data_IF_861398048838
#
_entry.id   IF_861398048838
#
_cell.length_a   1.000
_cell.length_b   1.000
_cell.length_c   1.000
_cell.angle_alpha   90.00
_cell.angle_beta   90.00
_cell.angle_gamma   90.00
#
_symmetry.space_group_name_H-M   'P 1'
#
loop_
_entity.id
_entity.type
_entity.pdbx_description
1 polymer ?
#
# COMPACT_ATOMS: atom_id res chain seq x y z
N UNK A 1 -11.63 6.99 8.79
CA UNK A 1 -12.44 5.27 7.65
C UNK A 1 -11.91 4.74 6.75
N UNK A 2 -11.88 3.45 6.67
CA UNK A 2 -11.09 2.59 5.37
C UNK A 2 -12.78 2.71 4.73
N UNK A 3 -12.15 3.31 3.39
CA UNK A 3 -13.17 2.71 2.10
C UNK A 3 -12.78 1.62 1.36
N UNK A 4 -13.79 0.78 0.43
CA UNK A 4 -13.42 -0.21 -0.24
C UNK A 4 -12.22 -1.37 0.92
N UNK A 5 -12.87 -1.89 1.49
CA UNK A 5 -12.04 -2.69 2.43
C UNK A 5 -11.95 -4.38 1.58
N UNK A 6 -13.10 -4.45 1.04
CA UNK A 6 -12.98 -5.48 -0.28
C UNK A 6 -11.21 -6.04 -0.64
N UNK A 7 -10.69 -4.81 -1.39
CA UNK A 7 -9.50 -4.80 -1.95
C UNK A 7 -8.43 -5.46 -1.05
N UNK A 8 -8.43 -5.73 0.82
CA UNK A 8 -8.10 -6.80 1.77
C UNK A 8 -8.34 -8.20 1.30
N UNK A 9 -8.75 -8.52 0.50
CA UNK A 9 -9.40 -9.89 0.27
C UNK A 9 -7.94 -10.48 -0.59
N UNK A 10 -7.41 -11.65 0.33
CA UNK A 10 -6.41 -12.25 -0.37
C UNK A 10 -5.05 -11.97 0.19
N UNK A 11 -4.95 -10.81 0.91
CA UNK A 11 -3.36 -10.03 1.29
C UNK A 11 -2.95 -11.11 2.64
N UNK A 12 -1.65 -10.62 2.72
CA UNK A 12 -1.16 -11.06 3.93
C UNK A 12 -1.93 -10.60 5.80
N UNK A 13 -2.77 -11.32 6.08
CA UNK A 13 -2.96 -11.26 7.61
C UNK A 13 -3.00 -10.27 7.90
N UNK A 14 -1.41 -10.07 8.90
CA UNK A 14 -0.89 -8.85 9.60
C UNK A 14 -1.12 -7.62 8.72
N UNK A 15 -0.94 -7.53 7.70
CA UNK A 15 -1.22 -6.42 6.67
C UNK A 15 -2.36 -5.88 6.40
N UNK A 16 -3.46 -6.67 6.20
CA UNK A 16 -4.97 -6.26 6.25
C UNK A 16 -5.27 -6.10 7.52
N UNK A 17 -4.64 -6.52 9.22
CA UNK A 17 -5.10 -6.13 10.12
C UNK A 17 -4.79 -4.83 10.49
N UNK A 18 -3.16 -4.38 10.26
CA UNK A 18 -2.55 -3.10 10.04
C UNK A 18 -3.56 -2.13 9.42
N UNK A 19 -3.99 -2.22 8.09
CA UNK A 19 -4.61 -1.43 7.79
C UNK A 19 -5.75 -1.05 8.07
N UNK A 20 -6.96 -2.09 9.09
CA UNK A 20 -7.90 -1.98 9.64
C UNK A 20 -7.52 -1.19 11.13
N UNK A 21 -6.29 -1.23 11.66
CA UNK A 21 -6.04 -0.92 12.59
C UNK A 21 -6.41 0.99 12.61
N UNK A 22 -5.64 0.87 11.40
CA UNK A 22 -5.24 2.78 11.35
C UNK A 22 -6.62 2.97 10.81
N UNK A 23 -7.93 2.64 10.34
CA UNK A 23 -8.49 2.79 10.20
C UNK A 23 -9.19 3.81 10.82
N UNK A 24 -9.31 3.88 12.01
CA UNK A 24 -10.11 5.17 13.00
C UNK A 24 -9.37 5.69 13.05
N UNK A 25 -8.59 6.00 12.43
CA UNK A 25 -6.89 7.47 13.17
C UNK A 25 -6.92 8.47 11.84
N UNK A 26 -7.61 7.95 10.61
CA UNK A 26 -7.16 8.55 9.59
C UNK A 26 -7.83 8.09 8.35
N UNK A 27 -8.35 9.04 7.34
CA UNK A 27 -9.28 8.52 6.48
C UNK A 27 -8.50 8.34 5.30
N UNK A 28 -8.82 7.04 4.33
CA UNK A 28 -8.63 6.98 3.08
C UNK A 28 -8.68 6.04 2.46
N UNK A 29 -9.03 5.76 1.25
CA UNK A 29 -9.18 4.09 0.55
C UNK A 29 -8.36 3.55 -0.11
N UNK A 30 -8.70 1.94 0.47
CA UNK A 30 -7.89 1.01 -0.11
C UNK A 30 -7.99 0.90 -2.24
N UNK A 31 -6.97 1.48 -3.06
CA UNK A 31 -7.37 1.60 -4.09
C UNK A 31 -6.89 0.15 -4.84
N UNK A 32 -5.72 -0.83 -4.41
CA UNK A 32 -5.52 -1.95 -4.68
C UNK A 32 -5.10 -2.60 -3.70
N UNK A 33 -4.84 -4.14 -4.06
CA UNK A 33 -4.04 -5.05 -2.70
C UNK A 33 -3.92 -6.18 -3.56
N UNK A 34 -4.07 -7.59 -3.26
CA UNK A 34 -3.95 -8.70 -4.17
C UNK A 34 -4.16 -8.42 -5.89
N UNK A 35 -3.36 -8.29 -6.53
CA UNK A 35 -2.96 -8.48 -7.96
C UNK A 35 -3.02 -9.91 -8.79
N UNK A 36 -3.95 -9.33 -9.64
CA UNK A 36 -3.72 -10.98 -10.79
C UNK A 36 -2.31 -10.47 -11.79
N UNK A 37 -2.25 -11.91 -12.02
CA UNK A 37 -0.73 -11.72 -12.92
C UNK A 37 -1.40 -11.20 -14.54
N UNK A 38 -2.83 -11.06 -14.66
CA UNK A 38 -3.91 -10.60 -15.72
C UNK A 38 -3.58 -8.87 -16.00
N UNK A 39 -3.89 -8.54 -14.20
CA UNK A 39 -3.93 -7.20 -14.22
C UNK A 39 -2.56 -6.74 -13.94
N UNK A 40 -1.12 -7.59 -13.58
CA UNK A 40 0.20 -6.61 -13.92
C UNK A 40 0.06 -6.77 -14.93
N UNK A 41 0.27 -7.57 -15.93
CA UNK A 41 0.41 -7.41 -17.21
C UNK A 41 -0.14 -6.54 -18.13
N UNK A 42 -1.46 -5.83 -17.61
CA UNK A 42 -2.03 -5.06 -18.05
C UNK A 42 -1.60 -3.48 -17.64
N UNK A 43 -0.86 -3.39 -16.51
CA UNK A 43 0.16 -2.44 -15.89
C UNK A 43 1.06 -2.53 -16.64
N UNK A 44 1.95 -3.46 -17.07
CA UNK A 44 3.20 -3.04 -17.81
C UNK A 44 3.12 -2.42 -18.74
N UNK A 45 1.89 -3.08 -19.34
CA UNK A 45 1.42 -2.28 -21.48
C UNK A 45 0.88 -1.21 -21.03
N UNK A 46 0.63 -0.68 -20.12
CA UNK A 46 0.32 0.87 -19.74
C UNK A 46 1.22 1.75 -19.22
N UNK A 47 2.34 1.18 -18.91
CA UNK A 47 3.45 2.17 -18.69
C UNK A 47 3.17 2.09 -17.27
N UNK A 48 2.17 1.77 -16.00
CA UNK A 48 2.24 1.77 -15.01
C UNK A 48 2.66 0.87 -13.72
N UNK A 49 3.24 0.03 -14.62
CA UNK A 49 4.25 -1.21 -13.81
C UNK A 49 5.57 -1.76 -14.78
N UNK A 50 6.69 -1.60 -14.05
CA UNK A 50 7.77 -2.49 -14.92
C UNK A 50 8.57 -3.80 -14.61
N UNK A 51 7.66 -4.47 -13.68
CA UNK A 51 8.30 -5.95 -13.03
C UNK A 51 7.05 -6.62 -13.17
N UNK A 52 7.23 -7.68 -13.56
CA UNK A 52 6.38 -9.10 -13.09
C UNK A 52 6.22 -9.85 -11.19
N UNK A 53 7.63 -9.08 -10.96
CA UNK A 53 7.45 -9.47 -9.78
C UNK A 53 7.21 -8.47 -8.68
N UNK A 54 6.05 -7.88 -8.53
CA UNK A 54 5.56 -7.08 -7.80
C UNK A 54 4.74 -7.62 -6.49
N UNK A 55 5.28 -6.72 -5.55
CA UNK A 55 4.51 -7.72 -3.69
C UNK A 55 2.73 -7.98 -3.91
N UNK A 56 2.26 -7.28 -4.70
CA UNK A 56 0.49 -6.94 -5.03
C UNK A 56 0.62 -8.66 -5.59
N UNK A 57 0.99 -9.23 -6.29
CA UNK A 57 1.07 -10.26 -6.88
C UNK A 57 1.06 -11.64 -6.01
N UNK A 58 1.74 -10.83 -4.42
CA UNK A 58 1.86 -12.09 -3.49
C UNK A 58 0.93 -11.51 -2.41
N UNK A 59 0.10 -10.96 -2.70
CA UNK A 59 -1.31 -10.53 -1.76
C UNK A 59 0.25 -9.89 -0.50
N UNK A 60 1.33 -9.30 -0.30
CA UNK A 60 2.40 -8.52 0.16
C UNK A 60 2.27 -6.99 -0.19
N UNK A 61 1.36 -6.31 -0.45
CA UNK A 61 1.35 -4.41 -0.87
C UNK A 61 0.03 -4.05 -0.80
N UNK A 62 -0.25 -3.22 -0.53
CA UNK A 62 -1.44 -2.31 -0.48
C UNK A 62 -1.04 -1.11 -0.85
N UNK A 63 -1.86 -0.93 -1.52
CA UNK A 63 -2.26 1.33 -1.86
C UNK A 63 -3.13 1.77 -1.49
N UNK A 64 -2.90 2.74 -0.15
CA UNK A 64 -3.34 3.34 0.18
C UNK A 64 -3.36 5.12 -0.41
N UNK A 65 -4.56 5.65 -0.62
CA UNK A 65 -4.71 7.10 -0.95
C UNK A 65 -5.76 7.72 -0.09
N UNK A 66 -4.74 8.70 0.26
CA UNK A 66 -5.68 9.77 1.30
C UNK A 66 -6.93 10.45 1.25
N UNK A 67 -8.27 10.44 1.77
CA UNK A 67 -9.22 11.06 1.50
C UNK A 67 -9.75 12.33 2.06
N UNK A 68 -9.98 13.61 1.50
CA UNK A 68 -9.60 15.04 2.03
C UNK A 68 -10.69 15.35 1.31
N UNK A 69 -11.75 15.74 2.45
CA UNK A 69 -12.85 16.34 1.81
C UNK A 69 -13.98 15.38 1.59
N UNK A 70 -13.85 14.36 1.31
CA UNK A 70 -14.43 12.97 0.16
C UNK A 70 -14.03 12.98 -1.01
N UNK A 71 -12.59 13.38 -1.30
CA UNK A 71 -11.69 13.15 -2.58
C UNK A 71 -10.96 12.59 -2.50
N UNK A 72 -10.85 11.76 -3.30
CA UNK A 72 -9.17 10.94 -3.24
C UNK A 72 -7.95 11.92 -3.83
N UNK A 73 -6.83 11.87 -3.33
CA UNK A 73 -5.60 12.38 -3.22
C UNK A 73 -4.09 11.95 -3.80
N UNK A 74 -4.59 11.73 -4.79
CA UNK A 74 -3.02 10.89 -5.83
C UNK A 74 -1.98 11.71 -5.55
N UNK A 75 -0.33 10.60 -5.24
CA UNK A 75 0.80 11.22 -5.44
C UNK A 75 0.78 12.00 -7.12
N UNK A 76 1.88 13.10 -6.77
CA UNK A 76 2.26 13.74 -8.06
C UNK A 76 2.99 13.27 -8.40
N UNK A 77 3.05 12.44 -9.68
CA UNK A 77 4.81 12.26 -10.10
C UNK A 77 5.53 13.30 -11.00
N UNK A 78 6.58 13.27 -10.95
CA UNK A 78 7.57 14.05 -12.06
C UNK A 78 7.53 15.27 -11.62
N UNK A 79 6.84 15.97 -10.44
CA UNK A 79 6.98 16.70 -9.79
C UNK A 79 7.65 17.94 -10.85
N UNK A 80 6.25 19.04 -11.54
CA UNK A 80 5.88 20.01 -12.06
C UNK A 80 5.67 20.97 -11.22
N UNK A 81 5.02 21.15 -9.91
CA UNK A 81 4.65 21.72 -8.96
C UNK A 81 4.76 21.69 -7.69
N UNK A 82 5.62 21.74 -7.23
CA UNK A 82 6.29 21.58 -5.93
C UNK A 82 5.82 21.84 -5.09
N UNK A 83 4.71 22.63 -4.92
CA UNK A 83 3.68 23.21 -3.94
C UNK A 83 2.83 21.97 -3.84
N UNK A 84 2.18 21.05 -4.78
CA UNK A 84 1.13 20.60 -4.85
C UNK A 84 1.92 19.08 -4.24
N UNK A 85 3.19 18.55 -4.72
CA UNK A 85 3.81 17.91 -4.34
C UNK A 85 4.01 17.81 -2.93
N UNK A 86 4.57 18.82 -2.45
CA UNK A 86 4.96 18.91 -0.94
C UNK A 86 3.59 18.75 -0.17
N UNK A 87 2.70 19.73 -0.62
CA UNK A 87 1.39 19.50 0.31
C UNK A 87 0.37 17.83 -0.19
N UNK A 88 0.76 17.57 -0.87
CA UNK A 88 0.09 15.91 -0.94
C UNK A 88 1.13 14.75 -0.32
N UNK A 89 2.68 14.93 -0.27
CA UNK A 89 3.58 14.12 0.67
C UNK A 89 2.96 14.52 1.89
N UNK A 90 2.65 15.55 2.65
CA UNK A 90 2.12 16.20 4.00
C UNK A 90 0.90 14.95 4.09
N UNK A 91 -0.05 14.87 3.60
CA UNK A 91 -1.26 14.15 3.38
C UNK A 91 -0.96 12.27 3.77
N UNK A 92 0.24 12.12 2.89
CA UNK A 92 0.87 10.67 2.75
C UNK A 92 1.52 10.12 3.88
N UNK A 93 2.16 10.97 4.57
CA UNK A 93 3.48 11.16 5.76
C UNK A 93 2.43 10.25 7.07
N UNK A 94 1.00 10.62 7.51
CA UNK A 94 0.36 10.37 8.49
C UNK A 94 0.20 8.85 8.39
N UNK A 95 -0.09 8.70 7.33
CA UNK A 95 -0.62 7.20 7.26
C UNK A 95 0.44 6.32 6.75
N UNK A 96 1.67 7.19 6.10
CA UNK A 96 2.92 6.30 6.48
C UNK A 96 3.12 6.00 7.98
N UNK A 97 3.28 6.89 8.49
CA UNK A 97 3.99 6.98 9.95
C UNK A 97 3.12 5.78 10.27
N UNK A 98 1.78 5.80 10.32
CA UNK A 98 0.80 5.03 10.92
C UNK A 98 1.09 3.05 10.87
N UNK A 99 0.91 3.07 9.80
CA UNK A 99 1.41 2.09 8.54
C UNK A 99 2.83 1.16 9.18
N UNK A 100 3.70 1.59 9.47
CA UNK A 100 5.03 1.10 9.88
C UNK A 100 5.20 1.44 11.51
N UNK A 101 3.99 1.79 11.91
CA UNK A 101 4.18 1.99 13.47
C UNK A 101 3.49 0.87 14.22
N UNK A 102 2.00 1.08 13.47
CA UNK A 102 1.13 -0.60 13.53
C UNK A 102 1.54 -1.82 12.73
N UNK A 103 2.63 -1.67 11.99
CA UNK A 103 2.52 -3.18 11.69
C UNK A 103 4.04 -3.52 12.09
N UNK A 104 4.76 -2.82 12.84
CA UNK A 104 5.73 -3.24 13.95
C UNK A 104 4.78 -3.64 15.16
N UNK A 105 4.21 -3.08 15.70
CA UNK A 105 3.15 -3.68 16.86
C UNK A 105 2.46 -5.33 16.42
N UNK A 106 2.01 -5.16 15.35
CA UNK A 106 1.38 -6.32 14.68
C UNK A 106 2.79 -7.55 14.00
N UNK A 107 3.94 -7.46 14.40
CA UNK A 107 4.75 -8.10 14.19
C UNK A 107 5.65 -8.64 13.19
N UNK A 108 4.95 -7.16 12.31
CA UNK A 108 5.92 -7.18 10.33
C UNK A 108 6.32 -5.71 10.16
N UNK A 109 7.11 -5.91 9.23
CA UNK A 109 7.93 -4.59 8.92
C UNK A 109 7.47 -4.26 8.00
N UNK A 110 6.64 -3.21 7.54
CA UNK A 110 6.06 -2.40 6.58
C UNK A 110 7.37 -1.50 5.94
N UNK A 111 7.34 -1.55 4.64
CA UNK A 111 8.10 -0.24 3.99
C UNK A 111 7.44 0.59 2.69
N UNK A 112 7.44 2.02 3.19
CA UNK A 112 7.17 2.92 2.03
C UNK A 112 7.08 2.89 0.70
N UNK A 113 6.75 3.06 0.01
CA UNK A 113 6.95 3.15 -1.64
C UNK A 113 8.05 4.18 -2.11
N UNK A 114 7.30 5.39 -1.32
CA UNK A 114 8.19 6.88 -1.30
C UNK A 114 9.97 6.66 -0.45
N UNK A 115 9.25 6.15 0.37
CA UNK A 115 10.65 6.17 1.43
C UNK A 115 11.52 5.21 0.62
N UNK A 116 11.05 3.98 -0.61
CA UNK A 116 12.35 3.26 -1.28
C UNK A 116 12.70 3.73 -2.19
N UNK A 117 12.28 4.78 -3.13
CA UNK A 117 11.98 4.66 -4.35
C UNK A 117 11.83 6.30 -4.58
N UNK A 118 11.60 7.23 -3.62
CA UNK A 118 11.30 8.17 -4.03
C UNK A 118 10.06 8.83 -4.41
N UNK A 119 9.26 7.69 -5.09
CA UNK A 119 7.66 8.00 -5.23
C UNK A 119 7.23 7.09 -4.90
N UNK A 120 5.69 6.73 -5.66
CA UNK A 120 4.90 6.09 -5.22
C UNK A 120 4.52 5.88 -3.66
N UNK A 121 3.65 7.05 -3.38
CA UNK A 121 3.35 7.40 -1.96
C UNK A 121 2.14 6.36 -1.69
N UNK A 122 1.43 5.93 -2.29
CA UNK A 122 0.27 5.16 -2.14
C UNK A 122 0.47 3.45 -1.42
N UNK A 123 2.08 3.78 -1.81
CA UNK A 123 2.07 1.86 -2.13
C UNK A 123 3.26 1.74 -0.60
N UNK A 124 2.47 0.52 0.19
CA UNK A 124 3.13 -0.09 1.20
C UNK A 124 3.14 -1.79 0.62
N UNK A 125 4.68 -2.04 1.37
CA UNK A 125 4.78 -3.74 1.51
C UNK A 125 5.41 -4.12 2.24
N UNK A 126 5.60 -5.29 2.28
CA UNK A 126 6.48 -6.10 3.45
C UNK A 126 7.06 -6.79 2.35
N UNK A 127 8.33 -6.41 2.58
CA UNK A 127 9.77 -7.38 1.78
C UNK A 127 10.05 -8.16 2.40
N UNK A 128 10.20 -8.54 3.81
CA UNK A 128 10.75 -9.55 4.38
C UNK A 128 9.97 -10.33 5.78
N UNK A 129 9.79 -11.31 5.41
CA UNK A 129 9.40 -12.38 6.88
C UNK A 129 10.30 -13.01 7.53
N UNK A 130 10.76 -13.12 8.78
CA UNK A 130 11.99 -13.38 9.69
C UNK A 130 13.22 -13.52 9.02
N UNK A 131 13.56 -12.44 8.11
CA UNK A 131 14.72 -12.09 7.17
C UNK A 131 15.47 -13.41 6.00
N UNK A 132 13.77 -13.46 5.66
CA UNK A 132 13.21 -14.56 4.01
C UNK A 132 12.27 -13.51 3.33
N UNK A 133 13.14 -13.51 1.99
CA UNK A 133 11.82 -12.59 0.95
C UNK A 133 10.63 -13.03 0.96
N UNK A 134 9.80 -12.30 1.76
CA UNK A 134 8.67 -12.39 1.62
C UNK A 134 7.50 -13.30 0.78
N UNK A 135 8.16 -13.07 -0.62
CA UNK A 135 7.49 -13.86 -1.65
C UNK A 135 7.98 -15.38 -2.01
N UNK A 136 8.51 -15.34 -0.96
CA UNK A 136 9.20 -16.53 -0.92
C UNK A 136 8.18 -17.63 0.66
N UNK A 137 7.88 -16.68 0.98
CA UNK A 137 7.31 -17.37 2.09
C UNK A 137 5.54 -18.13 2.08
N UNK A 138 5.05 -18.94 2.76
CA UNK A 138 3.62 -18.85 2.52
C UNK A 138 2.58 -18.54 4.29
N UNK A 139 1.61 -18.19 4.07
CA UNK A 139 0.59 -17.78 4.62
C UNK A 139 -0.62 -17.81 4.73
N UNK A 140 -1.51 -18.13 5.35
CA UNK A 140 -2.96 -17.79 5.04
C UNK A 140 -3.48 -16.67 5.11
N UNK A 141 -3.86 -16.59 3.76
CA UNK A 141 -4.29 -15.26 3.51
C UNK A 141 -5.58 -14.62 4.13
N UNK A 142 -5.55 -13.48 4.47
CA UNK A 142 -6.67 -12.58 5.26
C UNK A 142 -8.15 -12.67 4.35
N UNK A 143 -9.33 -13.00 4.86
CA UNK A 143 -10.57 -13.23 4.23
C UNK A 143 -11.67 -11.96 4.47
N UNK A 144 -12.00 -11.49 3.70
CA UNK A 144 -12.81 -10.16 3.94
C UNK A 144 -14.28 -10.78 4.28
N UNK A 145 -14.86 -10.34 6.16
CA UNK A 145 -15.94 -10.89 6.52
C UNK A 145 -17.51 -9.99 5.72
#
# INVERSE_FOLDING_TARGET
MVHNIKELEGIHPMLAKTVLDIANKTDFRVVDGLRTKAEQLKNIAKGTSKTLKSYHLYGLAVDLVPIVGGTLTWDVKGEKNRVNYHKTLELYKPIADLMIKYGKSNGINIEWGFALWGWDMPHFQITKINGIDARKCKFNTYKVK
#
